data_IF_650921041656
#
_entry.id   IF_650921041656
#
_cell.length_a   1.000
_cell.length_b   1.000
_cell.length_c   1.000
_cell.angle_alpha   90.00
_cell.angle_beta   90.00
_cell.angle_gamma   90.00
#
_symmetry.space_group_name_H-M   'P 1'
#
loop_
_entity.id
_entity.type
_entity.pdbx_description
1 polymer ?
#
# COMPACT_ATOMS: atom_id res chain seq x y z
N UNK A 1 45.33 44.40 23.73
CA UNK A 1 44.58 44.16 24.94
C UNK A 1 42.78 44.62 24.30
N UNK A 2 42.88 46.32 24.49
CA UNK A 2 41.52 46.21 24.24
C UNK A 2 40.98 46.58 23.19
N UNK A 3 41.19 46.64 22.08
CA UNK A 3 40.53 46.50 20.77
C UNK A 3 40.35 44.62 20.63
N UNK A 4 40.77 43.81 21.24
CA UNK A 4 40.67 42.31 21.40
C UNK A 4 39.02 42.22 22.05
N UNK A 5 39.07 43.21 23.22
CA UNK A 5 37.95 42.84 24.05
C UNK A 5 36.31 43.50 23.50
N UNK A 6 36.62 45.02 23.12
CA UNK A 6 35.49 45.67 22.30
C UNK A 6 35.68 44.58 20.95
N UNK A 7 36.41 43.74 20.24
CA UNK A 7 35.66 43.11 19.23
C UNK A 7 34.84 41.78 19.67
N UNK A 8 35.04 41.34 20.63
CA UNK A 8 34.41 40.08 21.33
C UNK A 8 33.07 40.53 22.18
N UNK A 9 32.97 41.86 22.37
CA UNK A 9 31.76 42.29 22.74
C UNK A 9 30.97 42.63 22.01
N UNK A 10 31.40 43.14 21.00
CA UNK A 10 30.25 43.43 19.35
C UNK A 10 29.84 42.17 18.45
N UNK A 11 31.00 41.18 19.31
CA UNK A 11 30.68 39.85 18.39
C UNK A 11 29.82 39.20 19.25
N UNK A 12 29.78 39.20 20.65
CA UNK A 12 28.55 38.98 21.55
C UNK A 12 26.98 39.48 21.56
N UNK A 13 27.34 40.91 20.92
CA UNK A 13 26.03 41.26 20.92
C UNK A 13 25.26 41.42 19.43
N UNK A 14 26.31 40.79 18.25
CA UNK A 14 25.72 40.49 16.79
C UNK A 14 25.21 38.94 17.43
N UNK A 15 25.90 38.26 17.57
CA UNK A 15 25.37 37.23 17.99
C UNK A 15 23.93 36.76 18.98
N UNK A 16 23.90 37.89 19.87
CA UNK A 16 22.50 37.88 20.97
C UNK A 16 21.51 38.26 20.12
N UNK A 17 21.33 39.16 18.84
CA UNK A 17 20.84 39.51 18.07
C UNK A 17 20.28 38.50 16.94
N UNK A 18 21.48 37.73 16.43
CA UNK A 18 21.09 36.75 15.74
C UNK A 18 20.34 35.36 16.46
N UNK A 19 20.29 35.31 17.71
CA UNK A 19 19.77 34.20 18.12
C UNK A 19 18.48 34.17 18.86
N UNK A 20 17.81 35.75 18.66
CA UNK A 20 16.03 35.83 18.74
C UNK A 20 15.72 35.39 17.26
N UNK A 21 16.40 35.64 16.45
CA UNK A 21 16.08 35.36 14.65
C UNK A 21 16.00 33.99 14.87
N UNK A 22 16.79 33.28 15.07
CA UNK A 22 16.76 32.03 15.27
C UNK A 22 15.89 30.77 15.65
N UNK A 23 15.61 31.10 17.13
CA UNK A 23 14.61 30.75 17.80
C UNK A 23 12.98 31.40 17.42
N UNK A 24 12.89 31.83 16.81
CA UNK A 24 11.48 32.84 16.47
C UNK A 24 11.02 31.21 14.72
N UNK A 25 12.14 31.24 14.11
CA UNK A 25 12.16 30.27 13.03
C UNK A 25 11.93 29.18 13.61
N UNK A 26 12.04 28.23 14.72
CA UNK A 26 12.90 27.01 14.85
C UNK A 26 11.04 26.97 15.29
N UNK A 27 10.75 27.90 16.58
CA UNK A 27 9.51 27.70 16.78
C UNK A 27 8.26 27.51 15.92
N UNK A 28 8.25 27.99 14.98
CA UNK A 28 7.13 28.65 13.89
C UNK A 28 7.39 26.74 12.63
N UNK A 29 8.74 26.38 12.83
CA UNK A 29 8.59 24.73 12.41
C UNK A 29 8.12 23.86 13.10
N UNK A 30 8.50 24.10 14.09
CA UNK A 30 7.77 23.02 15.47
C UNK A 30 6.16 22.65 15.59
N UNK A 31 5.44 23.79 15.20
CA UNK A 31 4.34 24.07 15.08
C UNK A 31 3.50 23.33 13.76
N UNK A 32 4.67 23.74 12.47
CA UNK A 32 4.23 23.00 11.15
C UNK A 32 4.24 22.09 10.86
N UNK A 33 5.23 21.21 11.69
CA UNK A 33 5.97 19.78 11.88
C UNK A 33 4.33 18.82 12.53
N UNK A 34 4.03 19.28 13.58
CA UNK A 34 3.27 18.89 14.43
C UNK A 34 1.56 18.81 13.72
N UNK A 35 1.48 20.11 13.32
CA UNK A 35 -0.02 19.98 11.94
C UNK A 35 0.32 19.05 10.88
N UNK A 36 1.32 19.01 10.44
CA UNK A 36 1.44 17.86 9.24
C UNK A 36 1.74 16.61 9.84
N UNK A 37 2.33 16.41 10.92
CA UNK A 37 1.82 14.89 11.79
C UNK A 37 0.83 14.31 12.09
N UNK A 38 0.03 15.16 12.93
CA UNK A 38 -1.62 15.15 12.79
C UNK A 38 -2.46 15.01 11.85
N UNK A 39 -2.15 15.46 10.64
CA UNK A 39 -3.14 15.91 9.79
C UNK A 39 -2.87 13.97 9.00
N UNK A 40 -1.67 14.02 8.71
CA UNK A 40 -0.87 12.70 7.94
C UNK A 40 -1.40 11.33 9.34
N UNK A 41 -1.71 11.39 10.44
CA UNK A 41 -2.29 10.06 10.90
C UNK A 41 -4.09 10.43 10.77
N UNK A 42 -4.47 11.61 10.86
CA UNK A 42 -6.19 11.38 10.40
C UNK A 42 -6.37 10.88 8.79
N UNK A 43 -5.64 11.00 7.93
CA UNK A 43 -5.46 10.73 6.71
C UNK A 43 -5.06 9.14 6.38
N UNK A 44 -4.14 8.94 7.43
CA UNK A 44 -3.84 7.72 7.19
C UNK A 44 -4.77 6.44 7.71
N UNK A 45 -5.57 6.87 9.00
CA UNK A 45 -6.74 6.11 9.64
C UNK A 45 -8.22 6.28 8.55
N UNK A 46 -8.24 7.46 7.83
CA UNK A 46 -9.33 7.41 6.97
C UNK A 46 -8.81 6.41 6.20
N UNK A 47 -7.78 6.22 5.24
CA UNK A 47 -7.40 5.37 4.28
C UNK A 47 -7.53 3.96 4.74
N UNK A 48 -7.08 3.54 5.74
CA UNK A 48 -6.95 1.97 6.70
C UNK A 48 -8.49 1.65 6.25
N UNK A 49 -9.03 2.58 7.12
CA UNK A 49 -10.96 2.47 7.47
C UNK A 49 -11.58 2.34 6.16
N UNK A 50 -11.30 3.25 4.58
CA UNK A 50 -12.06 3.13 3.68
C UNK A 50 -11.25 1.34 3.07
N UNK A 51 -9.93 0.80 2.90
CA UNK A 51 -9.29 -0.53 2.88
C UNK A 51 -10.14 -1.42 3.71
N UNK A 52 -10.15 -1.63 5.10
CA UNK A 52 -10.71 -1.98 5.64
C UNK A 52 -12.36 -2.46 5.05
N UNK A 53 -13.20 -1.09 5.15
CA UNK A 53 -14.52 -2.20 4.30
C UNK A 53 -14.41 -2.09 3.27
N UNK A 54 -13.65 -2.15 1.91
CA UNK A 54 -13.72 -2.40 0.86
C UNK A 54 -13.05 -3.94 0.45
N UNK A 55 -11.90 -4.38 1.94
CA UNK A 55 -12.14 -5.74 2.37
C UNK A 55 -13.06 -6.50 2.78
N UNK A 56 -13.58 -5.48 3.37
CA UNK A 56 -15.37 -6.48 4.06
C UNK A 56 -16.68 -6.71 3.17
N UNK A 57 -16.15 -5.76 2.02
CA UNK A 57 -17.41 -5.71 1.20
C UNK A 57 -16.46 -7.49 0.17
N UNK A 58 -15.54 -7.25 -0.38
CA UNK A 58 -15.26 -7.99 -1.13
C UNK A 58 -14.99 -9.23 -0.44
N UNK A 59 -15.10 -9.72 0.98
CA UNK A 59 -15.54 -10.68 1.21
C UNK A 59 -16.37 -11.30 1.48
N UNK A 60 -17.86 -9.97 1.69
CA UNK A 60 -19.12 -10.07 1.51
C UNK A 60 -19.41 -10.72 0.65
N UNK A 61 -18.75 -9.68 -0.85
CA UNK A 61 -19.12 -10.64 -2.51
C UNK A 61 -18.76 -12.08 -2.52
N UNK A 62 -17.59 -12.59 -1.80
CA UNK A 62 -17.41 -13.80 -1.96
C UNK A 62 -18.42 -14.77 -0.72
N UNK A 63 -19.09 -14.12 0.32
CA UNK A 63 -19.37 -15.05 1.03
C UNK A 63 -20.38 -15.55 0.46
N UNK A 64 -21.24 -15.31 -0.85
CA UNK A 64 -22.33 -15.57 -1.47
C UNK A 64 -21.91 -17.21 -2.09
N UNK A 65 -20.49 -17.27 -1.96
CA UNK A 65 -19.59 -18.63 -2.43
C UNK A 65 -19.50 -19.56 -1.30
N UNK A 66 -19.84 -19.58 -0.47
CA UNK A 66 -19.49 -20.29 1.34
C UNK A 66 -19.92 -21.83 0.78
N UNK A 67 -19.96 -22.46 0.10
CA UNK A 67 -20.28 -23.83 -0.26
C UNK A 67 -18.73 -24.75 -0.68
N UNK A 68 -17.92 -24.09 -0.68
CA UNK A 68 -16.66 -25.03 -0.78
C UNK A 68 -15.32 -25.10 0.32
N UNK A 69 -15.11 -26.05 1.25
CA UNK A 69 -14.52 -26.18 2.24
C UNK A 69 -13.10 -25.91 1.68
N UNK A 70 -12.67 -25.01 2.56
CA UNK A 70 -11.16 -24.65 3.33
C UNK A 70 -9.99 -25.49 3.61
N UNK A 71 -9.64 -26.35 2.25
CA UNK A 71 -8.28 -27.35 2.54
C UNK A 71 -7.19 -27.01 1.29
N UNK A 72 -7.67 -25.96 0.41
CA UNK A 72 -6.86 -26.45 -0.54
C UNK A 72 -6.41 -24.69 -1.36
N UNK A 73 -6.26 -23.82 0.12
CA UNK A 73 -5.76 -22.29 -0.41
C UNK A 73 -4.14 -22.36 0.13
N UNK A 74 -3.42 -23.14 -0.73
CA UNK A 74 -1.69 -22.58 -1.40
C UNK A 74 -1.56 -23.03 -2.51
N UNK A 75 -1.54 -22.00 -3.02
CA UNK A 75 -1.04 -21.53 -4.67
C UNK A 75 -2.01 -21.44 -5.89
N UNK A 76 -2.97 -20.83 -5.21
CA UNK A 76 -3.61 -20.21 -6.44
C UNK A 76 -3.84 -18.92 -7.22
N UNK A 77 -2.46 -18.70 -8.04
CA UNK A 77 -1.86 -17.70 -8.87
C UNK A 77 -3.32 -17.07 -9.31
N UNK A 78 -3.15 -15.54 -9.22
CA UNK A 78 -4.26 -14.86 -10.47
C UNK A 78 -4.37 -15.51 -11.79
N UNK A 79 -3.11 -16.05 -12.02
CA UNK A 79 -4.08 -16.40 -14.11
C UNK A 79 -4.59 -17.48 -14.02
N UNK A 80 -4.58 -18.44 -12.61
CA UNK A 80 -5.23 -19.87 -12.49
C UNK A 80 -7.04 -19.39 -12.40
N UNK A 81 -7.19 -18.56 -11.59
CA UNK A 81 -8.59 -17.99 -11.34
C UNK A 81 -9.19 -17.48 -12.72
N UNK A 82 -8.37 -16.63 -12.82
CA UNK A 82 -8.86 -16.53 -14.32
C UNK A 82 -8.98 -17.61 -15.56
N UNK A 83 -8.29 -18.40 -16.12
CA UNK A 83 -8.55 -19.65 -16.76
C UNK A 83 -9.60 -20.16 -15.79
N UNK A 84 -9.87 -20.07 -14.88
CA UNK A 84 -11.32 -21.06 -14.28
C UNK A 84 -12.41 -20.32 -14.79
N UNK A 85 -12.77 -18.89 -14.55
CA UNK A 85 -13.83 -18.13 -15.07
C UNK A 85 -13.69 -18.17 -16.72
N UNK A 86 -12.79 -18.41 -17.34
CA UNK A 86 -13.07 -18.05 -18.87
C UNK A 86 -13.47 -19.93 -19.72
N UNK A 87 -13.29 -20.35 -19.02
CA UNK A 87 -13.72 -22.09 -18.77
C UNK A 87 -15.58 -22.12 -18.77
N UNK A 88 -15.81 -21.49 -17.12
CA UNK A 88 -17.09 -22.14 -16.69
C UNK A 88 -17.75 -20.55 -18.13
N UNK A 89 -17.20 -19.71 -18.37
CA UNK A 89 -17.69 -18.76 -19.78
C UNK A 89 -18.36 -19.67 -20.82
N UNK A 90 -18.31 -20.60 -20.91
CA UNK A 90 -18.15 -21.80 -21.97
C UNK A 90 -17.36 -21.66 -23.26
N UNK A 91 -15.91 -20.46 -22.62
CA UNK A 91 -14.70 -20.57 -24.13
C UNK A 91 -14.01 -21.80 -23.94
N UNK A 92 -13.78 -22.03 -25.04
CA UNK A 92 -13.06 -23.53 -25.13
C UNK A 92 -11.44 -23.74 -24.96
N UNK A 93 -11.20 -24.31 -24.65
CA UNK A 93 -9.46 -25.00 -24.37
C UNK A 93 -8.19 -23.89 -24.92
N UNK A 94 -8.71 -23.69 -26.61
CA UNK A 94 -7.54 -23.22 -27.32
C UNK A 94 -8.32 -22.13 -27.32
N UNK A 95 -9.08 -21.54 -27.40
CA UNK A 95 -9.40 -19.91 -27.24
C UNK A 95 -8.91 -18.98 -25.25
N UNK A 96 -8.90 -20.38 -24.60
CA UNK A 96 -8.15 -20.13 -23.32
C UNK A 96 -6.99 -19.61 -23.42
N UNK A 97 -6.39 -20.64 -24.15
CA UNK A 97 -4.92 -20.70 -24.32
C UNK A 97 -4.46 -19.16 -25.60
N UNK A 98 -5.53 -18.68 -26.32
CA UNK A 98 -4.88 -17.86 -26.93
C UNK A 98 -4.94 -16.41 -26.37
N UNK A 99 -6.11 -16.69 -25.24
CA UNK A 99 -6.39 -15.33 -24.47
C UNK A 99 -5.23 -15.19 -23.44
N UNK A 100 -4.77 -16.45 -22.68
CA UNK A 100 -4.33 -16.49 -21.37
C UNK A 100 -2.21 -16.30 -22.26
N UNK A 101 -2.14 -16.46 -23.85
CA UNK A 101 -0.52 -16.98 -23.91
C UNK A 101 -0.62 -17.74 -23.54
N UNK A 102 -0.87 -18.85 -23.24
CA UNK A 102 -0.44 -20.32 -22.62
C UNK A 102 -0.82 -21.44 -23.78
N UNK A 103 0.35 -22.69 -23.74
CA UNK A 103 0.06 -23.59 -24.35
C UNK A 103 -1.56 -24.09 -24.02
N UNK A 104 -1.51 -24.67 -25.04
CA UNK A 104 -3.47 -25.87 -25.25
C UNK A 104 -3.12 -26.79 -23.93
N UNK A 105 -1.65 -27.22 -23.88
CA UNK A 105 -1.42 -28.20 -22.86
C UNK A 105 -1.53 -27.98 -21.84
N UNK A 106 -0.52 -26.61 -21.19
CA UNK A 106 -0.94 -26.37 -19.71
C UNK A 106 -2.28 -25.71 -19.33
N UNK A 107 -2.91 -25.56 -20.54
CA UNK A 107 -4.44 -25.30 -19.90
C UNK A 107 -5.16 -26.30 -19.46
N UNK A 108 -5.15 -27.23 -20.45
CA UNK A 108 -5.56 -28.51 -19.93
C UNK A 108 -5.13 -29.09 -18.79
N UNK A 109 -3.51 -29.61 -18.43
CA UNK A 109 -2.97 -30.00 -17.23
C UNK A 109 -3.62 -29.01 -16.02
N UNK A 110 -3.89 -27.70 -15.88
CA UNK A 110 -4.26 -27.45 -15.09
C UNK A 110 -5.45 -27.36 -14.58
N UNK A 111 -6.37 -27.93 -15.88
CA UNK A 111 -7.86 -28.29 -15.35
C UNK A 111 -8.37 -29.11 -14.83
N UNK A 112 -6.92 -30.09 -15.60
CA UNK A 112 -7.59 -31.74 -14.88
C UNK A 112 -6.73 -31.99 -13.62
N UNK A 113 -5.35 -30.66 -13.36
CA UNK A 113 -4.67 -31.22 -11.97
C UNK A 113 -5.87 -30.68 -10.86
N UNK A 114 -6.58 -30.12 -11.08
CA UNK A 114 -8.29 -29.81 -10.08
C UNK A 114 -9.31 -30.67 -10.27
N UNK A 115 -9.55 -31.55 -11.13
CA UNK A 115 -10.38 -32.55 -11.02
C UNK A 115 -9.77 -33.56 -10.25
N UNK A 116 -8.49 -33.80 -10.60
CA UNK A 116 -8.17 -34.99 -9.46
C UNK A 116 -8.14 -34.43 -8.30
N UNK A 117 -8.33 -33.67 -7.79
CA UNK A 117 -8.65 -33.47 -6.27
C UNK A 117 -10.10 -33.27 -5.89
N UNK A 118 -10.91 -33.50 -6.66
CA UNK A 118 -12.31 -33.75 -6.42
C UNK A 118 -12.23 -35.43 -6.10
#
# INVERSE_FOLDING_TARGET
>A
MLVAILSLLVIAIVLFVYSFFLIDKFNNLEGQIEQFTISTMQDSYQIKKKIKILEEELLTDNWVEDTIPASSISTQTPMLRTIYKLHDQGMSVKEIAEETSLSEYDVYSILNQYSKER
#
